data_IF_405639989033
#
_entry.id   IF_405639989033
#
_cell.length_a   1.000
_cell.length_b   1.000
_cell.length_c   1.000
_cell.angle_alpha   90.00
_cell.angle_beta   90.00
_cell.angle_gamma   90.00
#
_symmetry.space_group_name_H-M   'P 1'
#
loop_
_entity.id
_entity.type
_entity.pdbx_description
1 polymer ?
#
# COMPACT_ATOMS: atom_id res chain seq x y z
N UNK A 1 15.07 -3.57 -22.80
CA UNK A 1 14.87 -2.48 -22.94
C UNK A 1 15.64 -2.13 -22.47
N UNK A 2 16.31 -0.84 -22.73
CA UNK A 2 17.59 0.03 -21.65
C UNK A 2 16.40 1.14 -20.70
N UNK A 3 16.82 0.95 -19.66
CA UNK A 3 16.23 2.19 -18.71
C UNK A 3 16.34 3.76 -19.08
N UNK A 4 15.50 4.22 -19.33
CA UNK A 4 15.58 5.53 -19.68
C UNK A 4 15.95 6.29 -18.44
N UNK A 5 16.24 7.61 -18.25
CA UNK A 5 16.91 8.47 -17.56
C UNK A 5 15.92 9.08 -16.70
N UNK A 6 14.52 8.96 -17.01
CA UNK A 6 13.31 9.48 -15.97
C UNK A 6 12.73 7.87 -15.02
N UNK A 7 13.21 6.94 -15.70
CA UNK A 7 13.15 5.67 -14.94
C UNK A 7 13.87 5.50 -13.76
N UNK A 8 15.52 6.35 -13.91
CA UNK A 8 15.82 6.09 -13.11
C UNK A 8 15.72 7.30 -12.03
N UNK A 9 15.53 8.27 -12.42
CA UNK A 9 14.83 9.14 -10.99
C UNK A 9 13.93 8.55 -10.46
N UNK A 10 12.71 8.24 -11.12
CA UNK A 10 12.05 7.51 -10.53
C UNK A 10 11.74 6.71 -9.20
N UNK A 11 13.27 5.72 -9.86
CA UNK A 11 13.80 4.64 -8.74
C UNK A 11 14.17 4.88 -7.69
N UNK A 12 14.79 6.31 -7.79
CA UNK A 12 15.57 6.83 -6.57
C UNK A 12 14.31 7.40 -5.60
N UNK A 13 13.63 8.54 -6.17
CA UNK A 13 12.65 8.69 -5.41
C UNK A 13 11.86 7.62 -4.89
N UNK A 14 11.61 6.67 -5.87
CA UNK A 14 10.77 5.43 -5.03
C UNK A 14 11.34 5.19 -3.75
N UNK A 15 12.78 4.67 -3.70
CA UNK A 15 13.88 4.22 -2.85
C UNK A 15 13.67 4.69 -1.72
N UNK A 16 13.90 6.37 -1.98
CA UNK A 16 13.91 7.56 -0.85
C UNK A 16 12.63 7.54 -0.30
N UNK A 17 11.78 7.26 -0.87
CA UNK A 17 10.35 7.52 -0.22
C UNK A 17 10.04 7.08 1.21
N UNK A 18 9.85 7.49 2.15
CA UNK A 18 10.05 7.28 3.52
C UNK A 18 8.64 5.76 3.93
N UNK A 19 7.86 5.90 3.49
CA UNK A 19 6.50 5.37 3.34
C UNK A 19 6.36 4.05 2.74
N UNK A 20 7.38 3.88 1.47
CA UNK A 20 8.16 2.85 0.97
C UNK A 20 9.26 2.16 1.98
N UNK A 21 9.84 2.81 2.32
CA UNK A 21 10.65 2.20 3.54
C UNK A 21 9.98 1.87 4.95
N UNK A 22 9.10 2.61 5.22
CA UNK A 22 8.10 2.14 6.24
C UNK A 22 7.43 0.77 5.97
N UNK A 23 6.96 0.77 5.15
CA UNK A 23 6.47 -0.29 4.33
C UNK A 23 7.07 -1.57 4.63
N UNK A 24 7.92 -1.59 3.87
CA UNK A 24 9.04 -2.63 4.01
C UNK A 24 9.73 -3.21 5.47
N UNK A 25 9.63 -1.70 5.96
CA UNK A 25 10.10 -2.63 7.51
C UNK A 25 8.85 -2.88 8.25
N UNK A 26 8.03 -2.64 8.11
CA UNK A 26 6.75 -3.16 8.77
C UNK A 26 5.70 -4.73 7.73
N UNK A 27 6.53 -4.89 7.28
CA UNK A 27 5.95 -5.87 6.40
C UNK A 27 4.74 -5.63 5.36
N UNK A 28 4.43 -4.79 4.97
CA UNK A 28 3.45 -4.39 3.75
C UNK A 28 3.53 -4.30 2.83
N UNK A 29 2.92 -5.09 1.69
CA UNK A 29 3.39 -4.95 0.19
C UNK A 29 3.28 -3.85 -0.35
N UNK A 30 2.74 -2.83 -0.03
CA UNK A 30 2.77 -1.41 -0.57
C UNK A 30 2.95 -0.39 0.33
N UNK A 31 3.44 1.04 0.10
CA UNK A 31 2.75 1.87 0.71
C UNK A 31 1.45 2.53 0.62
N UNK A 32 0.62 2.11 0.26
CA UNK A 32 -0.40 2.27 -0.33
C UNK A 32 -1.83 1.86 1.07
N UNK A 33 -1.18 0.84 1.88
CA UNK A 33 -1.93 0.68 3.41
C UNK A 33 -1.79 1.74 4.27
N UNK A 34 -0.99 2.58 4.11
CA UNK A 34 -1.20 4.01 4.78
C UNK A 34 -2.42 4.87 5.05
N UNK A 35 -2.57 5.08 3.53
CA UNK A 35 -3.71 5.42 2.94
C UNK A 35 -5.27 4.83 3.72
N UNK A 36 -5.22 3.88 3.45
CA UNK A 36 -6.31 2.71 3.90
C UNK A 36 -6.85 2.95 5.78
N UNK A 37 -5.08 2.47 6.06
CA UNK A 37 -4.96 2.65 7.48
C UNK A 37 -5.60 4.03 7.91
N UNK A 38 -5.61 5.52 7.52
CA UNK A 38 -5.56 6.70 7.82
C UNK A 38 -7.07 6.58 7.87
N UNK A 39 -7.70 6.37 6.41
CA UNK A 39 -9.10 6.22 6.31
C UNK A 39 -9.91 5.34 7.63
N UNK A 40 -9.96 4.00 7.94
CA UNK A 40 -10.04 3.30 8.44
C UNK A 40 -10.20 3.90 10.14
N UNK A 41 -9.00 4.48 10.37
CA UNK A 41 -8.84 5.18 12.18
C UNK A 41 -9.76 6.27 11.87
N UNK A 42 -9.88 6.93 10.85
CA UNK A 42 -11.18 8.31 11.07
C UNK A 42 -12.63 7.41 10.88
N UNK A 43 -12.93 6.42 9.69
CA UNK A 43 -14.19 6.46 9.37
C UNK A 43 -14.78 4.90 9.18
N UNK A 44 -13.58 3.96 9.93
CA UNK A 44 -14.37 2.71 10.59
C UNK A 44 -14.96 1.75 9.29
N UNK A 45 -14.47 2.12 8.21
CA UNK A 45 -15.28 1.33 7.23
C UNK A 45 -15.09 -0.02 6.84
N UNK A 46 -14.32 -0.51 7.64
CA UNK A 46 -13.51 -2.47 7.83
C UNK A 46 -14.03 -2.39 8.78
N UNK A 47 -15.25 -3.52 8.99
CA UNK A 47 -15.65 -3.96 10.35
C UNK A 47 -15.59 -5.79 10.03
N UNK A 48 -15.59 -6.96 11.37
CA UNK A 48 -15.91 -8.08 10.83
C UNK A 48 -17.19 -8.58 10.19
N UNK A 49 -17.19 -9.14 9.70
CA UNK A 49 -17.81 -9.99 8.59
C UNK A 49 -18.35 -9.50 7.61
N UNK A 50 -17.52 -8.10 6.96
CA UNK A 50 -17.39 -7.61 6.02
C UNK A 50 -17.43 -8.01 4.62
N UNK A 51 -18.07 -8.20 3.31
CA UNK A 51 -17.19 -8.56 2.52
C UNK A 51 -16.16 -7.53 1.55
N UNK A 52 -15.52 -7.72 1.34
CA UNK A 52 -14.25 -6.34 0.23
C UNK A 52 -13.62 -7.21 -0.57
N UNK A 53 -14.25 -6.18 -1.76
CA UNK A 53 -13.97 -6.43 -3.24
C UNK A 53 -12.38 -4.95 -3.37
N UNK A 54 -11.13 -5.54 -3.46
CA UNK A 54 -9.94 -4.95 -4.23
C UNK A 54 -9.73 -4.96 -5.69
N UNK A 55 -10.34 -3.90 -6.57
CA UNK A 55 -10.29 -3.98 -7.56
C UNK A 55 -8.83 -3.10 -8.53
N UNK A 56 -7.83 -4.47 -8.82
CA UNK A 56 -6.55 -3.95 -9.00
C UNK A 56 -5.90 -4.35 -8.10
N UNK A 57 -6.07 -5.10 -7.07
CA UNK A 57 -4.76 -5.66 -6.16
C UNK A 57 -3.48 -5.87 -6.36
N UNK A 58 -2.70 -5.20 -7.10
CA UNK A 58 -1.40 -5.24 -7.46
C UNK A 58 -0.56 -4.38 -6.82
N UNK A 59 0.53 -4.10 -5.86
CA UNK A 59 0.86 -5.24 -5.49
C UNK A 59 -0.33 -5.95 -3.90
N UNK A 60 -1.62 -4.96 -4.00
CA UNK A 60 -2.67 -5.87 -2.94
C UNK A 60 -1.84 -5.63 -1.30
N UNK A 61 -1.82 -4.17 -1.10
CA UNK A 61 -1.53 -3.93 0.29
C UNK A 61 -2.72 -3.44 0.80
N UNK A 62 -3.66 -3.04 0.33
CA UNK A 62 -4.81 -2.87 0.55
C UNK A 62 -5.44 -3.96 0.84
N UNK A 63 -5.91 -5.06 0.44
CA UNK A 63 -6.19 -6.72 0.76
C UNK A 63 -5.41 -6.84 1.86
N UNK A 64 -4.14 -6.77 1.68
CA UNK A 64 -3.41 -7.49 2.79
C UNK A 64 -3.80 -6.89 3.87
N UNK A 65 -4.35 -5.46 3.89
CA UNK A 65 -4.52 -4.55 5.31
C UNK A 65 -6.13 -4.96 5.65
N UNK A 66 -6.99 -4.96 4.84
CA UNK A 66 -8.85 -5.48 4.85
C UNK A 66 -8.24 -6.71 5.49
N UNK A 67 -8.16 -7.59 5.09
CA UNK A 67 -7.82 -9.06 5.38
C UNK A 67 -7.81 -9.07 7.16
N UNK A 68 -7.35 -8.03 7.57
CA UNK A 68 -6.89 -8.60 8.72
C UNK A 68 -8.11 -7.90 9.99
N UNK A 69 -8.70 -7.32 9.36
CA UNK A 69 -10.24 -6.17 9.99
C UNK A 69 -11.21 -6.33 9.84
N UNK A 70 -11.48 -7.23 8.25
CA UNK A 70 -13.05 -7.63 7.78
C UNK A 70 -13.21 -9.47 8.67
#
# INVERSE_FOLDING_TARGET
MARTKSSQRWLREHREDPYVQRARREGFRSRAVYKLQEIQNRDRILRPGSVVVDLGAAPGGWSQFAARRV
#
